data_IF_079091987674
#
_entry.id   IF_079091987674
#
_cell.length_a   1.000
_cell.length_b   1.000
_cell.length_c   1.000
_cell.angle_alpha   90.00
_cell.angle_beta   90.00
_cell.angle_gamma   90.00
#
_symmetry.space_group_name_H-M   'P 1'
#
loop_
_entity.id
_entity.type
_entity.pdbx_description
1 polymer ?
#
# COMPACT_ATOMS: atom_id res chain seq x y z
N UNK A 1 -48.12 -23.48 -72.39
CA UNK A 1 -47.36 -22.45 -72.49
C UNK A 1 -47.00 -22.05 -70.85
N UNK A 2 -46.40 -23.10 -69.55
CA UNK A 2 -46.20 -22.60 -68.64
C UNK A 2 -44.82 -21.90 -68.32
N UNK A 3 -44.94 -20.45 -68.04
CA UNK A 3 -43.82 -20.40 -67.14
C UNK A 3 -43.18 -19.89 -66.24
N UNK A 4 -42.30 -20.78 -65.63
CA UNK A 4 -41.96 -20.92 -64.12
C UNK A 4 -40.38 -19.90 -63.87
N UNK A 5 -41.03 -18.59 -63.08
CA UNK A 5 -40.20 -18.00 -63.01
C UNK A 5 -39.56 -18.28 -61.58
N UNK A 6 -38.74 -18.34 -61.37
CA UNK A 6 -37.71 -18.62 -60.03
C UNK A 6 -37.32 -17.20 -59.42
N UNK A 7 -37.62 -17.07 -58.27
CA UNK A 7 -37.07 -15.43 -57.47
C UNK A 7 -35.73 -16.65 -56.30
N UNK A 8 -35.00 -15.67 -56.62
CA UNK A 8 -33.61 -15.78 -56.17
C UNK A 8 -33.58 -14.93 -55.02
N UNK A 9 -33.51 -15.63 -53.79
CA UNK A 9 -33.78 -14.81 -52.48
C UNK A 9 -32.55 -14.65 -52.17
N UNK A 10 -31.86 -13.23 -52.10
CA UNK A 10 -30.64 -12.79 -51.51
C UNK A 10 -30.66 -12.96 -49.84
N UNK A 11 -29.85 -13.83 -49.27
CA UNK A 11 -29.60 -13.22 -48.29
C UNK A 11 -29.27 -12.14 -47.82
N UNK A 12 -29.41 -11.85 -46.63
CA UNK A 12 -29.09 -10.44 -46.34
C UNK A 12 -27.83 -10.38 -45.08
N UNK A 13 -27.04 -10.26 -45.51
CA UNK A 13 -25.59 -10.61 -43.87
C UNK A 13 -26.24 -10.21 -42.70
N UNK A 14 -26.52 -11.01 -41.30
CA UNK A 14 -26.85 -9.96 -40.35
C UNK A 14 -25.69 -9.17 -39.95
N UNK A 15 -26.31 -7.83 -40.27
CA UNK A 15 -25.39 -7.35 -39.12
C UNK A 15 -25.20 -7.35 -37.51
N UNK A 16 -24.02 -8.24 -36.93
CA UNK A 16 -24.01 -7.72 -35.48
C UNK A 16 -23.66 -6.80 -35.18
N UNK A 17 -24.60 -6.04 -34.38
CA UNK A 17 -24.42 -4.69 -33.88
C UNK A 17 -23.79 -5.35 -32.49
N UNK A 18 -22.64 -4.81 -32.64
CA UNK A 18 -21.14 -4.50 -31.86
C UNK A 18 -22.48 -3.27 -30.16
N UNK A 19 -22.68 -4.30 -29.73
CA UNK A 19 -23.30 -2.83 -27.92
C UNK A 19 -22.05 -2.37 -27.58
N UNK A 20 -22.58 -1.12 -27.78
CA UNK A 20 -21.21 -0.02 -27.44
C UNK A 20 -21.22 0.12 -26.32
N UNK A 21 -22.26 -0.24 -25.56
CA UNK A 21 -22.41 -0.80 -23.38
C UNK A 21 -21.76 -1.49 -23.42
N UNK A 22 -21.35 -2.53 -23.85
CA UNK A 22 -20.24 -3.87 -23.74
C UNK A 22 -18.75 -3.33 -23.89
N UNK A 23 -18.52 -2.20 -25.08
CA UNK A 23 -17.32 -1.58 -24.73
C UNK A 23 -17.13 -0.51 -23.62
N UNK A 24 -17.61 -0.24 -23.30
CA UNK A 24 -18.08 0.80 -21.50
C UNK A 24 -17.61 -0.28 -20.70
N UNK A 25 -18.21 -1.30 -20.50
CA UNK A 25 -17.98 -2.10 -19.26
C UNK A 25 -16.51 -2.70 -19.36
N UNK A 26 -15.74 -3.08 -20.54
CA UNK A 26 -14.68 -3.68 -20.79
C UNK A 26 -13.51 -2.51 -20.15
N UNK A 27 -13.86 -1.49 -20.06
CA UNK A 27 -12.25 -0.31 -19.95
C UNK A 27 -12.73 0.13 -18.28
N UNK A 28 -13.36 -0.98 -17.68
CA UNK A 28 -13.56 -0.45 -16.08
C UNK A 28 -12.63 -1.17 -15.00
N UNK A 29 -11.18 -2.24 -16.08
CA UNK A 29 -10.75 -3.29 -15.31
C UNK A 29 -9.46 -2.37 -14.90
N UNK A 30 -9.31 -1.02 -15.19
CA UNK A 30 -7.93 -0.69 -14.35
C UNK A 30 -8.09 0.14 -13.03
N UNK A 31 -6.84 0.32 -12.53
CA UNK A 31 -6.78 0.89 -11.16
C UNK A 31 -7.00 2.29 -11.39
N UNK A 32 -8.14 2.72 -10.41
CA UNK A 32 -9.03 4.04 -10.16
C UNK A 32 -8.09 4.71 -9.44
N UNK A 33 -7.93 5.85 -9.43
CA UNK A 33 -7.25 7.72 -8.40
C UNK A 33 -8.14 7.28 -7.04
N UNK A 34 -9.04 6.61 -7.08
CA UNK A 34 -9.62 6.29 -5.69
C UNK A 34 -9.19 5.07 -4.96
N UNK A 35 -8.88 3.81 -5.57
CA UNK A 35 -7.87 2.52 -4.79
C UNK A 35 -6.52 2.86 -4.99
N UNK A 36 -5.89 4.07 -5.81
CA UNK A 36 -4.54 4.82 -4.62
C UNK A 36 -4.65 5.29 -3.76
N UNK A 37 -5.82 6.53 -3.46
CA UNK A 37 -6.19 7.09 -2.78
C UNK A 37 -6.13 6.52 -1.19
N UNK A 38 -7.47 5.10 -1.18
CA UNK A 38 -7.03 4.03 -0.30
C UNK A 38 -5.70 3.86 -0.22
N UNK A 39 -5.06 3.07 -1.04
CA UNK A 39 -3.90 2.41 -0.69
C UNK A 39 -2.58 3.43 0.20
N UNK A 40 -2.74 4.74 -0.21
CA UNK A 40 -1.78 5.91 0.50
C UNK A 40 -2.40 5.90 1.85
N UNK A 41 -4.07 6.15 2.17
CA UNK A 41 -4.81 6.30 4.09
C UNK A 41 -4.59 4.90 4.54
N UNK A 42 -4.63 3.83 3.68
CA UNK A 42 -4.25 2.23 4.79
C UNK A 42 -2.70 2.63 4.69
N UNK A 43 -1.94 3.12 3.72
CA UNK A 43 -0.23 2.74 4.22
C UNK A 43 0.01 3.96 5.10
N UNK A 44 -0.54 5.39 5.22
CA UNK A 44 -0.31 6.13 6.14
C UNK A 44 -0.79 5.94 7.56
N UNK A 45 -2.21 4.78 7.71
CA UNK A 45 -2.64 4.29 9.17
C UNK A 45 -1.41 3.51 9.47
N UNK A 46 -0.73 2.40 8.22
CA UNK A 46 0.31 1.57 8.86
C UNK A 46 1.28 1.93 9.44
N UNK A 47 2.00 3.11 8.62
CA UNK A 47 3.52 3.89 9.36
C UNK A 47 3.06 4.61 10.27
N UNK A 48 1.45 4.83 10.59
CA UNK A 48 1.62 5.37 12.09
C UNK A 48 1.44 4.49 12.91
N UNK A 49 1.16 3.16 12.77
CA UNK A 49 1.33 2.62 13.86
C UNK A 49 2.47 2.00 14.01
N UNK A 50 3.36 1.62 12.71
CA UNK A 50 4.97 1.71 12.78
C UNK A 50 5.85 2.12 14.00
N UNK A 51 5.22 4.18 13.91
CA UNK A 51 5.65 4.99 14.59
C UNK A 51 5.65 4.63 16.08
N UNK A 52 4.08 4.33 16.76
CA UNK A 52 3.85 3.87 17.87
C UNK A 52 4.34 3.02 18.05
N UNK A 53 4.70 1.85 17.36
CA UNK A 53 5.50 0.78 17.94
C UNK A 53 6.91 0.74 18.47
N UNK A 54 7.33 1.32 16.88
CA UNK A 54 8.88 2.04 17.32
C UNK A 54 9.18 2.14 18.65
N UNK A 55 8.63 3.44 18.44
CA UNK A 55 8.66 4.38 19.91
C UNK A 55 9.02 3.62 21.46
N UNK A 56 7.60 2.64 21.13
CA UNK A 56 7.18 1.96 22.51
C UNK A 56 8.31 0.83 22.81
N UNK A 57 8.68 0.07 21.89
CA UNK A 57 9.89 -0.72 21.91
C UNK A 57 10.86 -0.16 22.43
N UNK A 58 11.28 1.33 21.84
CA UNK A 58 12.33 1.86 22.21
C UNK A 58 12.49 2.48 23.62
N UNK A 59 11.19 2.89 24.27
CA UNK A 59 11.14 3.21 25.34
C UNK A 59 11.56 1.88 26.18
N UNK A 60 11.24 0.72 25.88
CA UNK A 60 11.19 -0.72 27.30
C UNK A 60 12.14 -1.60 26.42
N UNK A 61 13.07 -0.96 25.43
CA UNK A 61 14.44 -2.29 25.11
C UNK A 61 15.27 -2.49 26.64
N UNK A 62 15.64 -3.21 26.62
CA UNK A 62 17.09 -3.74 27.54
C UNK A 62 17.42 -4.55 27.40
N UNK A 63 19.03 -5.43 27.95
CA UNK A 63 19.59 -6.48 27.93
C UNK A 63 21.01 -5.18 26.82
N UNK A 64 21.51 -6.45 26.45
CA UNK A 64 23.10 -6.31 26.21
C UNK A 64 23.51 -5.54 24.85
N UNK A 65 22.21 -5.48 23.96
CA UNK A 65 21.94 -4.49 22.83
C UNK A 65 21.07 -3.27 23.40
N UNK A 66 20.79 -3.07 24.35
CA UNK A 66 20.29 -1.72 24.59
C UNK A 66 20.42 -0.70 23.85
N UNK A 67 21.68 -0.19 23.86
CA UNK A 67 22.37 1.19 23.31
C UNK A 67 22.16 1.10 21.82
N UNK A 68 22.64 0.19 21.47
CA UNK A 68 22.67 0.42 19.88
C UNK A 68 21.32 0.01 18.85
N UNK A 69 20.47 -0.77 19.86
CA UNK A 69 18.55 -1.10 19.40
C UNK A 69 18.15 -0.02 19.93
N UNK A 70 18.53 0.59 21.00
CA UNK A 70 17.69 2.26 21.75
C UNK A 70 18.34 3.03 20.47
N UNK A 71 19.28 3.65 20.02
CA UNK A 71 19.50 4.12 18.67
C UNK A 71 18.95 3.79 17.34
N UNK A 72 18.85 2.69 17.31
CA UNK A 72 18.48 2.45 15.95
C UNK A 72 16.78 2.76 15.78
N UNK A 73 16.31 2.66 17.25
CA UNK A 73 14.85 2.69 17.32
C UNK A 73 14.32 3.91 17.45
N UNK A 74 15.14 4.76 18.03
CA UNK A 74 14.88 5.93 17.74
C UNK A 74 15.21 6.89 15.89
N UNK A 75 15.53 6.45 15.52
CA UNK A 75 16.03 7.10 14.12
C UNK A 75 14.77 6.51 13.72
N UNK A 76 14.21 4.96 13.83
CA UNK A 76 13.11 4.46 12.82
C UNK A 76 11.37 5.25 13.37
N UNK A 77 11.81 5.81 14.50
CA UNK A 77 10.59 6.07 15.12
C UNK A 77 10.12 8.12 14.19
N UNK A 78 10.94 8.94 13.97
CA UNK A 78 11.35 10.01 13.76
C UNK A 78 11.40 9.65 12.30
N UNK A 79 11.90 8.40 11.40
CA UNK A 79 11.75 8.69 10.11
C UNK A 79 9.85 8.25 9.80
N UNK A 80 9.29 7.43 10.85
CA UNK A 80 8.14 7.15 10.46
C UNK A 80 6.78 8.23 10.71
N UNK A 81 7.21 9.45 11.39
CA UNK A 81 6.48 10.22 11.51
C UNK A 81 6.77 11.48 10.12
N UNK A 82 8.05 11.00 9.58
CA UNK A 82 8.14 12.11 8.49
C UNK A 82 7.75 11.04 7.23
N UNK A 83 7.59 9.58 7.04
CA UNK A 83 7.10 9.23 6.16
C UNK A 83 5.51 8.85 6.27
N UNK A 84 5.01 9.03 7.31
CA UNK A 84 3.40 9.15 7.68
C UNK A 84 2.83 10.58 6.97
N UNK A 85 3.62 11.68 7.70
CA UNK A 85 3.25 13.02 6.94
C UNK A 85 3.44 13.10 5.14
N UNK A 86 4.22 12.38 4.65
CA UNK A 86 4.37 12.82 2.94
C UNK A 86 3.41 12.02 2.86
N UNK A 87 3.32 10.83 3.30
CA UNK A 87 1.95 10.23 2.46
C UNK A 87 0.87 10.70 2.60
N UNK A 88 0.35 11.51 3.62
CA UNK A 88 -0.74 11.78 3.80
C UNK A 88 -1.23 13.63 3.25
N UNK A 89 0.27 13.87 2.63
CA UNK A 89 0.14 14.77 1.89
C UNK A 89 0.30 14.70 0.46
N UNK A 90 0.52 13.34 0.04
CA UNK A 90 -0.39 13.02 -1.37
C UNK A 90 -1.56 13.25 -1.25
N UNK A 91 -2.26 12.30 -0.22
CA UNK A 91 -3.56 12.31 -0.10
C UNK A 91 -4.17 13.89 -0.63
N UNK A 92 -3.96 14.62 0.39
CA UNK A 92 -4.32 16.31 0.21
C UNK A 92 -3.62 16.97 -1.12
N UNK A 93 -2.63 16.65 -2.11
CA UNK A 93 -2.53 17.25 -3.16
C UNK A 93 -3.04 16.74 -4.16
N UNK A 94 -4.14 15.53 -3.88
CA UNK A 94 -4.83 14.82 -5.03
C UNK A 94 -6.19 15.18 -4.59
N UNK A 95 -6.67 16.31 -3.31
CA UNK A 95 -7.80 16.99 -3.35
C UNK A 95 -8.40 15.88 -2.38
N UNK A 96 -8.01 15.04 -1.69
CA UNK A 96 -8.82 13.93 -0.84
C UNK A 96 -8.78 14.17 0.52
N UNK A 97 -9.54 14.45 1.22
CA UNK A 97 -9.45 14.12 3.22
C UNK A 97 -8.76 13.12 3.68
N UNK A 98 -7.50 13.00 4.65
CA UNK A 98 -7.17 12.17 5.64
C UNK A 98 -8.79 12.04 6.76
N UNK A 99 -8.56 10.96 7.64
CA UNK A 99 -9.10 10.64 8.45
C UNK A 99 -9.45 11.90 9.41
N UNK A 100 -10.07 12.66 10.16
CA UNK A 100 -9.90 13.77 11.48
C UNK A 100 -9.72 13.02 12.75
N UNK A 101 -9.88 12.03 12.82
CA UNK A 101 -9.38 11.30 14.25
C UNK A 101 -8.87 10.21 14.50
N UNK A 102 -7.77 9.59 15.53
CA UNK A 102 -7.13 8.45 15.45
C UNK A 102 -7.71 7.51 14.67
N UNK A 103 -9.21 7.05 15.47
CA UNK A 103 -9.98 5.90 15.33
C UNK A 103 -10.57 5.79 13.40
N UNK A 104 -10.28 6.80 13.12
CA UNK A 104 -10.93 6.41 11.74
C UNK A 104 -9.70 6.02 11.25
N UNK A 105 -7.82 6.84 11.36
CA UNK A 105 -6.87 6.35 10.58
C UNK A 105 -6.73 5.51 11.02
N UNK A 106 -6.92 4.29 12.05
CA UNK A 106 -6.59 2.84 13.00
C UNK A 106 -7.67 1.75 11.72
N UNK A 107 -8.40 2.36 11.33
CA UNK A 107 -9.56 1.74 11.26
C UNK A 107 -9.74 1.66 9.62
N UNK A 108 -8.24 2.24 9.01
CA UNK A 108 -8.18 2.18 7.46
C UNK A 108 -6.70 1.37 6.97
N UNK A 109 -6.32 0.67 8.30
CA UNK A 109 -5.78 -1.06 8.48
C UNK A 109 -5.62 -1.35 9.67
N UNK A 110 -6.53 -2.84 9.59
CA UNK A 110 -6.94 -3.63 10.82
C UNK A 110 -5.94 -4.71 10.80
N UNK A 111 -5.05 -4.84 10.29
CA UNK A 111 -4.25 -6.01 9.78
C UNK A 111 -2.60 -5.96 10.65
N UNK A 112 -2.61 -4.84 11.02
CA UNK A 112 -1.40 -4.41 12.04
C UNK A 112 -1.23 -5.66 12.94
N UNK A 113 0.27 -5.82 13.25
CA UNK A 113 0.70 -7.01 14.31
C UNK A 113 1.36 -6.31 15.52
N UNK A 114 0.37 -6.12 16.78
CA UNK A 114 1.25 -5.41 17.79
C UNK A 114 1.63 -6.19 18.70
N UNK A 115 2.98 -6.13 19.11
CA UNK A 115 3.38 -6.77 20.34
C UNK A 115 2.88 -6.84 21.79
N UNK A 116 3.33 -7.85 22.57
CA UNK A 116 2.83 -7.51 23.99
C UNK A 116 3.99 -7.84 24.94
N UNK A 117 4.77 -8.85 24.38
CA UNK A 117 6.14 -8.66 25.05
C UNK A 117 7.12 -7.34 25.22
N UNK A 118 7.11 -7.74 26.43
CA UNK A 118 9.12 -6.95 26.94
C UNK A 118 10.07 -7.34 26.40
N UNK A 119 10.11 -8.85 26.16
CA UNK A 119 11.56 -9.03 26.17
C UNK A 119 11.70 -8.86 24.39
N UNK A 120 13.05 -8.03 24.35
CA UNK A 120 13.43 -7.75 22.99
C UNK A 120 13.81 -8.34 22.36
N UNK A 121 13.82 -9.79 21.90
CA UNK A 121 14.30 -10.64 20.76
C UNK A 121 12.82 -10.72 20.17
N UNK A 122 11.58 -10.80 21.07
CA UNK A 122 10.40 -10.99 20.41
C UNK A 122 9.79 -10.02 19.68
N UNK A 123 9.67 -8.74 20.57
CA UNK A 123 9.19 -7.17 20.40
C UNK A 123 10.00 -6.90 18.96
N UNK A 124 11.30 -6.99 18.86
CA UNK A 124 12.02 -6.86 17.96
C UNK A 124 11.60 -8.01 16.25
N UNK A 125 11.19 -9.33 16.81
CA UNK A 125 10.89 -9.81 15.24
C UNK A 125 9.28 -9.12 15.05
N UNK A 126 8.35 -9.12 15.85
CA UNK A 126 7.31 -8.81 15.07
C UNK A 126 7.30 -7.21 14.70
N UNK A 127 8.25 -6.22 14.99
CA UNK A 127 8.42 -5.12 14.52
C UNK A 127 9.07 -5.28 13.00
N UNK A 128 10.15 -6.07 13.07
CA UNK A 128 10.38 -6.90 11.51
C UNK A 128 9.82 -6.59 10.54
N UNK A 129 8.89 -7.84 10.99
CA UNK A 129 7.68 -8.29 10.19
C UNK A 129 6.79 -7.47 9.81
N UNK A 130 6.47 -6.09 10.29
CA UNK A 130 5.43 -5.06 10.27
C UNK A 130 6.79 -3.98 9.79
N UNK A 131 7.82 -4.26 9.52
CA UNK A 131 8.51 -3.73 8.70
C UNK A 131 8.43 -3.98 7.36
N UNK A 132 8.57 -5.34 6.90
CA UNK A 132 8.57 -6.06 5.83
C UNK A 132 7.38 -5.60 5.29
N UNK A 133 6.25 -6.29 5.81
CA UNK A 133 4.74 -5.50 5.66
C UNK A 133 4.78 -4.69 5.09
N UNK A 134 5.19 -3.45 5.52
CA UNK A 134 5.05 -2.14 5.61
C UNK A 134 5.44 -1.78 3.84
N UNK A 135 6.73 -2.57 3.46
CA UNK A 135 7.70 -2.69 2.46
C UNK A 135 7.21 -3.20 1.16
N UNK A 136 6.02 -4.07 1.41
CA UNK A 136 5.33 -5.02 0.55
C UNK A 136 3.70 -4.26 0.55
N UNK A 137 3.17 -3.64 1.01
CA UNK A 137 2.80 -2.33 0.70
C UNK A 137 2.83 -1.35 0.07
N UNK A 138 3.78 -0.92 0.27
CA UNK A 138 4.37 0.59 -0.31
C UNK A 138 5.05 -0.39 -1.99
N UNK A 139 5.37 -1.72 -1.87
CA UNK A 139 5.31 -1.77 -3.59
C UNK A 139 3.91 -2.12 -4.35
N UNK A 140 2.83 -2.61 -3.13
CA UNK A 140 1.66 -2.62 -3.72
C UNK A 140 1.83 -1.28 -4.55
N UNK A 141 1.48 -0.07 -3.50
CA UNK A 141 1.00 1.40 -3.17
C UNK A 141 1.98 1.94 -5.01
N UNK A 142 3.13 1.73 -5.09
CA UNK A 142 3.76 1.84 -6.65
C UNK A 142 3.28 1.33 -7.73
N UNK A 143 2.66 -0.16 -7.72
CA UNK A 143 2.05 -0.41 -9.03
C UNK A 143 0.86 0.59 -9.09
N UNK A 144 0.15 1.00 -8.16
CA UNK A 144 -1.09 1.14 -8.41
C UNK A 144 -0.82 2.96 -9.01
N UNK A 145 0.18 2.93 -8.18
CA UNK A 145 0.52 5.32 -8.69
C UNK A 145 1.05 5.01 -10.55
N UNK A 146 2.39 4.17 -10.69
CA UNK A 146 1.62 3.88 -12.09
C UNK A 146 0.82 3.62 -12.99
N UNK A 147 0.47 2.87 -12.77
CA UNK A 147 -1.42 2.37 -13.11
C UNK A 147 -2.08 3.64 -13.48
N UNK A 148 -2.05 4.35 -12.69
CA UNK A 148 -3.53 5.66 -12.83
C UNK A 148 -2.12 7.27 -12.76
N UNK A 149 -0.69 6.95 -13.53
CA UNK A 149 0.51 7.98 -13.87
C UNK A 149 0.39 9.08 -12.97
N UNK A 150 0.83 8.58 -11.53
CA UNK A 150 1.16 9.11 -10.81
C UNK A 150 2.66 9.37 -9.74
N UNK A 151 3.32 9.81 -10.94
CA UNK A 151 4.63 9.25 -11.17
C UNK A 151 5.81 9.51 -9.80
N UNK A 152 5.46 10.94 -8.86
CA UNK A 152 5.23 11.84 -7.55
C UNK A 152 5.50 10.25 -6.56
N UNK A 153 4.09 9.72 -6.30
CA UNK A 153 4.10 8.67 -5.33
C UNK A 153 4.63 7.18 -5.92
N UNK A 154 4.63 7.07 -7.15
CA UNK A 154 5.39 5.71 -7.31
C UNK A 154 6.88 5.85 -7.37
N UNK A 155 7.53 7.19 -7.56
CA UNK A 155 8.98 7.61 -6.80
C UNK A 155 9.17 7.46 -5.52
N UNK A 156 8.15 7.78 -4.56
CA UNK A 156 8.05 7.96 -3.55
C UNK A 156 8.08 6.61 -2.71
N UNK A 157 6.83 5.31 -3.10
CA UNK A 157 6.94 3.98 -2.58
C UNK A 157 8.40 3.34 -2.56
N UNK A 158 9.06 3.84 -4.38
CA UNK A 158 10.01 3.27 -4.41
C UNK A 158 11.03 3.44 -2.84
N UNK A 159 11.10 4.52 -3.03
CA UNK A 159 12.06 5.10 -1.89
C UNK A 159 11.19 4.49 -0.32
N UNK A 160 10.47 4.26 0.20
CA UNK A 160 10.06 3.83 1.46
C UNK A 160 10.29 2.18 1.24
N UNK A 161 10.09 1.78 0.07
CA UNK A 161 10.30 0.05 -0.28
C UNK A 161 12.05 -0.14 0.16
N UNK A 162 12.61 0.89 -0.28
CA UNK A 162 14.31 0.40 0.41
C UNK A 162 14.21 0.99 1.38
N UNK A 163 13.88 2.05 2.29
CA UNK A 163 14.14 2.34 3.74
C UNK A 163 13.72 1.11 4.45
N UNK A 164 12.53 0.28 4.32
CA UNK A 164 11.92 -0.71 5.13
C UNK A 164 13.00 -1.98 5.23
N UNK A 165 12.67 -2.03 4.01
CA UNK A 165 13.80 -3.48 3.84
C UNK A 165 15.10 -3.29 4.45
N UNK A 166 15.93 -2.02 3.79
CA UNK A 166 17.27 -1.62 4.49
C UNK A 166 17.08 -1.66 6.43
N UNK A 167 15.94 -1.47 6.88
CA UNK A 167 15.70 -1.52 8.49
C UNK A 167 15.37 -2.45 8.81
N UNK A 168 14.85 -3.64 7.87
CA UNK A 168 14.89 -5.09 8.33
C UNK A 168 15.88 -6.10 8.37
N UNK A 169 16.97 -5.26 7.32
CA UNK A 169 18.27 -6.09 7.22
C UNK A 169 19.04 -5.60 8.10
N UNK A 170 18.75 -4.62 9.04
CA UNK A 170 19.72 -4.52 10.05
C UNK A 170 18.92 -5.32 11.28
N UNK A 171 17.84 -5.30 11.77
CA UNK A 171 17.48 -6.30 12.33
C UNK A 171 17.50 -7.87 12.59
N UNK A 172 17.32 -8.07 10.94
CA UNK A 172 17.40 -9.69 10.73
C UNK A 172 18.98 -9.97 10.80
N UNK A 173 20.13 -9.16 10.72
CA UNK A 173 21.38 -9.19 11.28
C UNK A 173 21.61 -8.99 12.67
N UNK A 174 20.99 -8.45 13.26
CA UNK A 174 20.86 -8.55 15.03
C UNK A 174 20.47 -9.50 15.33
N UNK A 175 19.32 -10.17 15.07
CA UNK A 175 18.55 -11.26 15.69
C UNK A 175 18.86 -12.54 15.26
N UNK A 176 20.50 -12.56 14.82
CA UNK A 176 20.86 -14.28 14.01
C UNK A 176 21.78 -14.17 15.31
N UNK A 177 21.28 -15.61 16.11
CA UNK A 177 21.81 -16.51 16.85
C UNK A 177 23.49 -15.88 16.91
#
# INVERSE_FOLDING_TARGET
MTFSGSFNTASIPSEESENPLEELEQEATGASIQDLISGLVSLSSYVHQLYVQSHLIHLNIEGPLFLPIHEFLKEQYESHIDQFDTLAEFVRTMDFLMPMCQRGLLSAYKGFKHTKSYEARESLTVYLKNLETCGFMAKDLGTLAKEVEAPDVENYAADLVKAMFKASWFLKSTLRP
#
